data_IF_249153361061
#
_entry.id   IF_249153361061
#
_cell.length_a   1.000
_cell.length_b   1.000
_cell.length_c   1.000
_cell.angle_alpha   90.00
_cell.angle_beta   90.00
_cell.angle_gamma   90.00
#
_symmetry.space_group_name_H-M   'P 1'
#
loop_
_entity.id
_entity.type
_entity.pdbx_description
1 polymer ?
#
# COMPACT_ATOMS: atom_id res chain seq x y z
N UNK A 1 54.37 10.95 -22.03
CA UNK A 1 54.13 11.81 -20.48
C UNK A 1 52.82 12.75 -20.60
N UNK A 2 52.09 11.96 -19.96
CA UNK A 2 50.33 12.63 -19.77
C UNK A 2 50.07 12.34 -18.04
N UNK A 3 49.43 12.50 -17.32
CA UNK A 3 49.43 12.33 -15.79
C UNK A 3 48.33 11.41 -15.39
N UNK A 4 48.30 10.31 -14.77
CA UNK A 4 47.30 9.58 -13.96
C UNK A 4 47.25 10.51 -12.66
N UNK A 5 45.97 10.65 -12.69
CA UNK A 5 45.37 11.20 -11.28
C UNK A 5 44.71 10.16 -10.46
N UNK A 6 44.93 10.20 -9.35
CA UNK A 6 44.43 9.16 -8.16
C UNK A 6 43.38 9.79 -7.30
N UNK A 7 42.09 9.10 -7.76
CA UNK A 7 41.09 9.11 -7.45
C UNK A 7 40.95 8.95 -5.45
N UNK A 8 40.77 10.11 -4.81
CA UNK A 8 40.71 10.03 -3.04
C UNK A 8 39.35 9.66 -2.94
N UNK A 9 39.07 8.49 -2.27
CA UNK A 9 38.12 7.97 -1.51
C UNK A 9 37.58 9.04 -0.30
N UNK A 10 36.09 9.78 -0.93
CA UNK A 10 35.78 10.48 0.42
C UNK A 10 34.97 9.18 1.27
N UNK A 11 35.83 8.75 2.14
CA UNK A 11 34.61 8.32 3.92
C UNK A 11 33.92 9.41 4.72
N UNK A 12 32.86 9.21 4.47
CA UNK A 12 31.57 10.03 4.84
C UNK A 12 30.70 9.13 5.78
N UNK A 13 31.46 9.24 7.11
CA UNK A 13 31.30 8.56 8.63
C UNK A 13 29.65 9.30 8.66
N UNK A 14 28.83 8.96 8.64
CA UNK A 14 27.28 9.62 8.99
C UNK A 14 27.55 8.83 10.70
N UNK A 15 27.26 10.54 11.24
CA UNK A 15 27.22 10.43 12.77
C UNK A 15 25.92 9.47 12.74
N UNK A 16 25.83 8.38 14.03
CA UNK A 16 24.48 7.81 14.87
C UNK A 16 23.62 9.00 15.75
N UNK A 17 22.59 8.98 15.25
CA UNK A 17 21.52 9.65 16.01
C UNK A 17 20.96 8.67 16.87
N UNK A 18 21.74 8.94 17.97
CA UNK A 18 21.06 8.59 19.22
C UNK A 18 19.74 9.43 19.79
N UNK A 19 18.81 9.31 19.46
CA UNK A 19 17.88 10.07 20.53
C UNK A 19 18.04 10.01 22.11
N UNK A 20 18.07 10.42 22.34
CA UNK A 20 18.31 10.35 23.75
C UNK A 20 17.72 11.26 24.04
N UNK A 21 16.33 10.04 24.89
CA UNK A 21 15.65 11.41 26.03
C UNK A 21 15.73 11.33 27.21
N UNK A 22 15.98 13.12 27.27
CA UNK A 22 15.68 13.67 28.52
C UNK A 22 15.14 13.34 29.19
N UNK A 23 15.77 12.85 30.69
CA UNK A 23 15.03 12.30 32.07
C UNK A 23 15.40 13.78 32.54
N UNK A 24 14.32 14.39 32.85
CA UNK A 24 14.40 15.72 33.54
C UNK A 24 14.15 15.47 35.19
N UNK A 25 15.21 15.02 35.74
CA UNK A 25 15.41 15.14 37.16
C UNK A 25 15.06 16.41 37.81
N UNK A 26 14.09 17.07 38.04
CA UNK A 26 13.61 18.41 38.66
C UNK A 26 14.07 18.01 39.83
N UNK A 27 14.89 18.79 40.89
CA UNK A 27 15.18 18.75 42.77
C UNK A 27 14.34 20.10 42.64
N UNK A 28 13.34 19.14 43.36
CA UNK A 28 12.73 20.62 44.17
C UNK A 28 12.17 19.90 45.98
N UNK A 29 12.74 21.25 46.79
CA UNK A 29 12.64 21.03 48.00
C UNK A 29 11.84 21.58 48.69
N UNK A 30 10.82 20.60 49.39
CA UNK A 30 9.82 21.09 51.02
C UNK A 30 9.26 22.27 50.80
N UNK A 31 7.84 22.17 51.16
CA UNK A 31 7.47 22.57 52.21
C UNK A 31 6.01 21.64 53.13
N UNK A 32 6.20 21.53 54.35
CA UNK A 32 5.29 20.52 54.75
C UNK A 32 3.53 21.40 55.21
N UNK A 33 2.95 20.37 55.14
CA UNK A 33 1.76 19.45 55.78
C UNK A 33 0.67 18.41 54.97
N UNK A 34 0.84 17.31 56.16
CA UNK A 34 -0.32 17.43 57.09
C UNK A 34 -1.26 16.30 56.29
N UNK A 35 -1.44 14.83 56.69
CA UNK A 35 -2.36 14.27 56.70
C UNK A 35 -2.20 12.51 56.78
N UNK A 36 -2.68 12.00 58.07
CA UNK A 36 -2.56 10.65 58.08
C UNK A 36 -3.59 9.86 56.89
N UNK A 37 -3.88 8.85 56.46
CA UNK A 37 -3.97 7.72 56.58
C UNK A 37 -3.14 6.48 55.57
N UNK A 38 -2.72 5.86 56.39
CA UNK A 38 -2.68 4.08 56.88
C UNK A 38 -2.71 2.92 55.61
N UNK A 39 -1.62 2.31 56.25
CA UNK A 39 -1.26 1.06 56.03
C UNK A 39 -1.65 0.30 54.84
N UNK A 40 -0.38 -0.37 54.30
CA UNK A 40 -0.20 -1.58 53.07
C UNK A 40 1.08 -1.64 52.40
N UNK A 41 1.83 -2.49 53.40
CA UNK A 41 3.28 -3.17 52.76
C UNK A 41 2.99 -4.74 52.71
N UNK A 42 3.17 -5.13 50.73
CA UNK A 42 3.49 -6.28 51.04
C UNK A 42 4.45 -6.51 49.81
N UNK A 43 5.35 -7.44 51.15
CA UNK A 43 7.00 -7.38 50.90
C UNK A 43 6.27 -8.56 49.70
N UNK A 44 7.97 -9.04 48.50
CA UNK A 44 7.88 -10.29 48.02
C UNK A 44 8.06 -11.63 48.64
N UNK A 45 7.31 -13.01 48.40
CA UNK A 45 8.03 -14.33 48.63
C UNK A 45 7.91 -14.65 47.41
N UNK A 46 9.07 -15.35 46.82
CA UNK A 46 10.06 -15.98 47.63
C UNK A 46 9.82 -17.58 46.37
N UNK A 47 10.98 -18.20 46.31
CA UNK A 47 11.25 -19.12 44.87
C UNK A 47 11.15 -20.26 45.10
N UNK A 48 10.75 -21.06 43.84
CA UNK A 48 11.45 -22.61 43.34
C UNK A 48 10.23 -23.79 44.42
N UNK A 49 10.08 -24.77 43.97
CA UNK A 49 11.14 -25.21 42.40
C UNK A 49 10.44 -26.29 41.32
N UNK A 50 11.20 -27.09 40.62
CA UNK A 50 11.11 -27.16 39.36
C UNK A 50 10.22 -28.68 39.87
N UNK A 51 9.68 -29.37 38.70
CA UNK A 51 9.31 -30.87 38.67
C UNK A 51 9.61 -31.44 37.09
N UNK A 52 9.54 -32.75 37.30
CA UNK A 52 10.25 -33.50 36.04
C UNK A 52 9.81 -34.20 35.52
N UNK A 53 9.86 -34.31 34.26
CA UNK A 53 9.17 -35.07 33.11
C UNK A 53 9.16 -36.41 33.34
N UNK A 54 8.33 -37.38 32.84
CA UNK A 54 8.43 -38.11 31.82
C UNK A 54 7.56 -38.25 30.56
N UNK A 55 8.68 -38.07 29.51
CA UNK A 55 8.47 -39.17 28.26
C UNK A 55 7.78 -40.51 28.51
N UNK A 56 6.90 -40.34 27.25
CA UNK A 56 5.41 -41.52 27.25
C UNK A 56 5.43 -41.53 25.37
N UNK A 57 6.01 -42.11 24.59
CA UNK A 57 6.29 -42.65 22.96
C UNK A 57 5.01 -43.63 23.04
N UNK A 58 4.07 -43.68 22.18
CA UNK A 58 3.70 -44.65 21.83
C UNK A 58 2.38 -44.74 20.73
N UNK A 59 2.35 -44.61 19.61
CA UNK A 59 1.37 -46.07 18.52
C UNK A 59 0.04 -45.81 18.05
N UNK A 60 -0.07 -45.49 16.74
CA UNK A 60 -1.27 -45.67 16.15
C UNK A 60 -2.51 -45.98 16.39
N UNK A 61 -3.29 -45.44 15.44
CA UNK A 61 -4.46 -46.42 14.75
C UNK A 61 -5.57 -45.46 13.93
N UNK A 62 -5.45 -45.76 12.53
CA UNK A 62 -6.24 -45.70 11.72
C UNK A 62 -8.02 -45.69 12.43
N UNK A 63 -9.02 -44.91 12.18
CA UNK A 63 -10.63 -45.07 12.12
C UNK A 63 -10.68 -44.39 10.96
N UNK A 64 -11.17 -45.22 9.78
CA UNK A 64 -12.42 -45.26 8.79
C UNK A 64 -13.86 -44.49 9.31
N UNK A 65 -15.03 -43.53 8.29
CA UNK A 65 -15.76 -43.96 8.77
C UNK A 65 -16.12 -42.21 8.98
N UNK A 66 -16.91 -41.94 8.10
CA UNK A 66 -18.34 -42.36 7.61
C UNK A 66 -19.82 -40.79 7.61
N UNK A 67 -20.08 -40.88 6.78
CA UNK A 67 -21.50 -40.52 6.66
C UNK A 67 -21.97 -38.94 7.07
N UNK A 68 -22.22 -37.90 6.48
CA UNK A 68 -23.57 -37.56 5.85
C UNK A 68 -23.83 -36.36 5.13
N UNK A 69 -23.68 -36.17 3.87
CA UNK A 69 -24.26 -34.99 3.31
C UNK A 69 -25.68 -34.34 4.22
N UNK A 70 -25.58 -33.00 4.20
CA UNK A 70 -27.02 -32.39 4.10
C UNK A 70 -26.92 -30.83 3.48
N UNK A 71 -27.41 -31.33 2.09
CA UNK A 71 -27.67 -29.71 1.98
C UNK A 71 -29.27 -29.21 1.85
N UNK A 72 -29.37 -27.79 2.53
CA UNK A 72 -30.38 -27.35 2.08
C UNK A 72 -30.52 -26.58 0.72
N UNK A 73 -31.72 -26.51 0.50
CA UNK A 73 -32.26 -25.68 -0.23
C UNK A 73 -32.35 -24.42 -0.77
N UNK A 74 -32.70 -24.03 -1.81
CA UNK A 74 -32.99 -22.23 -1.11
C UNK A 74 -34.04 -21.76 -1.96
N UNK A 75 -35.26 -20.98 -0.99
CA UNK A 75 -35.99 -20.70 -1.37
C UNK A 75 -36.78 -19.05 -0.64
N UNK A 76 -36.40 -18.39 -1.22
CA UNK A 76 -36.40 -16.91 -0.34
C UNK A 76 -37.21 -15.90 -1.72
N UNK A 77 -38.26 -15.98 -2.05
CA UNK A 77 -38.78 -15.03 -3.07
C UNK A 77 -39.37 -13.74 -1.98
N UNK A 78 -38.53 -12.57 -2.52
CA UNK A 78 -39.88 -11.24 -2.12
C UNK A 78 -38.96 -9.91 -2.36
N UNK A 79 -39.73 -9.03 -3.10
CA UNK A 79 -39.89 -7.57 -2.76
C UNK A 79 -38.89 -6.93 -4.22
N UNK A 80 -39.52 -7.13 -5.60
CA UNK A 80 -38.78 -5.55 -6.04
C UNK A 80 -39.70 -4.71 -6.14
N UNK A 81 -39.31 -3.50 -5.10
CA UNK A 81 -39.40 -1.81 -5.38
C UNK A 81 -39.59 -1.33 -6.73
N UNK A 82 -40.14 -0.98 -7.54
CA UNK A 82 -40.10 -0.29 -9.01
C UNK A 82 -40.02 1.24 -8.42
N UNK A 83 -39.29 2.04 -8.38
CA UNK A 83 -39.51 3.60 -7.50
C UNK A 83 -39.66 4.36 -9.26
N UNK A 84 -40.51 4.65 -9.45
CA UNK A 84 -40.88 5.36 -10.55
C UNK A 84 -40.68 6.67 -10.73
N UNK A 85 -39.11 7.57 -11.34
CA UNK A 85 -38.60 8.59 -11.61
C UNK A 85 -39.54 9.13 -12.61
N UNK A 86 -40.10 10.45 -11.72
CA UNK A 86 -41.05 11.45 -13.08
C UNK A 86 -39.93 12.34 -14.14
N UNK A 87 -40.16 12.46 -15.30
CA UNK A 87 -39.34 12.79 -16.33
C UNK A 87 -39.17 14.52 -15.49
N UNK A 88 -37.77 15.51 -16.43
CA UNK A 88 -37.64 16.32 -16.27
C UNK A 88 -38.69 17.04 -17.49
N UNK A 89 -39.15 18.31 -17.30
CA UNK A 89 -39.36 19.15 -18.25
C UNK A 89 -38.74 19.68 -19.51
N UNK A 90 -38.89 19.29 -20.44
CA UNK A 90 -38.66 19.83 -22.05
C UNK A 90 -38.65 21.45 -22.08
N UNK A 91 -37.49 21.97 -21.93
CA UNK A 91 -36.94 23.60 -22.40
C UNK A 91 -36.95 23.84 -23.96
N UNK A 92 -38.12 24.27 -24.64
CA UNK A 92 -38.11 25.11 -25.96
C UNK A 92 -37.09 26.37 -25.89
N UNK A 93 -36.01 26.58 -26.55
CA UNK A 93 -35.02 27.78 -27.22
C UNK A 93 -35.30 27.97 -28.50
N UNK A 94 -35.98 29.48 -28.75
CA UNK A 94 -36.15 29.57 -29.78
C UNK A 94 -35.21 30.11 -31.39
N UNK A 95 -34.92 29.57 -32.28
CA UNK A 95 -34.10 30.03 -33.37
C UNK A 95 -33.99 31.31 -33.93
N UNK A 96 -32.99 32.17 -33.72
CA UNK A 96 -32.85 33.36 -34.93
C UNK A 96 -31.43 33.06 -35.44
N UNK A 97 -31.36 32.97 -36.59
CA UNK A 97 -30.54 33.13 -37.48
C UNK A 97 -30.00 34.69 -37.91
N UNK A 98 -28.95 35.40 -38.08
CA UNK A 98 -28.66 35.08 -39.70
C UNK A 98 -27.23 34.78 -40.04
N UNK A 99 -27.46 34.44 -41.53
CA UNK A 99 -26.54 34.07 -42.80
C UNK A 99 -25.36 34.77 -42.52
N UNK A 100 -24.09 34.06 -42.49
CA UNK A 100 -22.81 34.32 -43.16
C UNK A 100 -22.00 33.27 -44.02
N UNK A 101 -22.31 33.94 -45.09
CA UNK A 101 -21.36 33.71 -46.55
C UNK A 101 -20.05 33.39 -46.12
N UNK A 102 -19.10 32.61 -45.51
CA UNK A 102 -17.77 32.63 -45.36
C UNK A 102 -17.29 31.07 -45.55
N UNK A 103 -16.36 30.95 -47.02
CA UNK A 103 -15.58 30.17 -47.56
C UNK A 103 -15.20 29.36 -46.39
N UNK A 104 -15.15 28.13 -46.56
CA UNK A 104 -15.27 26.42 -45.05
C UNK A 104 -13.74 26.13 -45.19
N UNK A 105 -12.70 26.48 -44.44
CA UNK A 105 -11.80 25.70 -44.63
C UNK A 105 -12.16 24.31 -43.96
N UNK A 106 -11.22 23.20 -43.80
CA UNK A 106 -11.72 21.84 -43.57
C UNK A 106 -12.04 21.51 -41.91
N UNK A 107 -13.32 21.37 -42.08
CA UNK A 107 -13.86 21.16 -40.23
C UNK A 107 -13.09 20.01 -39.39
N UNK A 108 -11.86 20.51 -38.74
CA UNK A 108 -11.20 19.82 -37.73
C UNK A 108 -12.22 19.29 -36.97
N UNK A 109 -13.45 18.16 -36.81
CA UNK A 109 -14.35 18.01 -36.02
C UNK A 109 -13.17 17.52 -34.59
N UNK A 110 -13.16 18.29 -33.70
CA UNK A 110 -12.68 18.15 -32.64
C UNK A 110 -13.55 17.74 -31.69
N UNK A 111 -13.64 16.80 -31.69
CA UNK A 111 -13.87 15.13 -30.62
C UNK A 111 -14.05 15.72 -29.39
N UNK A 112 -15.04 16.34 -28.67
CA UNK A 112 -14.60 16.90 -27.61
C UNK A 112 -15.00 15.24 -26.86
N UNK A 113 -13.54 15.07 -26.18
CA UNK A 113 -13.61 13.40 -25.63
C UNK A 113 -14.04 13.83 -24.59
N UNK A 114 -15.36 13.15 -23.95
CA UNK A 114 -15.97 13.14 -22.06
C UNK A 114 -14.34 13.22 -21.66
N UNK A 115 -14.04 13.78 -20.60
CA UNK A 115 -12.32 13.55 -20.05
C UNK A 115 -12.84 12.13 -18.85
N UNK A 116 -14.22 11.56 -18.72
CA UNK A 116 -14.49 10.98 -17.88
C UNK A 116 -14.75 9.17 -18.45
N UNK A 117 -14.08 9.01 -19.82
CA UNK A 117 -14.64 7.71 -20.38
C UNK A 117 -13.43 7.20 -21.15
N UNK A 118 -12.99 6.06 -21.11
CA UNK A 118 -11.67 5.51 -21.56
C UNK A 118 -12.06 5.94 -22.90
N UNK A 119 -10.51 6.07 -23.44
CA UNK A 119 -10.72 5.30 -24.66
C UNK A 119 -9.62 4.77 -24.96
N UNK A 120 -10.69 3.49 -26.02
CA UNK A 120 -10.07 2.29 -26.46
C UNK A 120 -9.29 2.61 -27.70
N UNK A 121 -9.22 3.19 -28.12
CA UNK A 121 -8.09 4.09 -29.46
C UNK A 121 -6.89 4.10 -29.10
N UNK A 122 -6.65 4.70 -27.84
CA UNK A 122 -5.28 4.65 -27.05
C UNK A 122 -4.74 3.74 -26.07
N UNK A 123 -4.74 2.26 -26.50
CA UNK A 123 -4.48 1.33 -25.84
C UNK A 123 -3.48 1.02 -26.10
N UNK A 124 -2.64 1.01 -24.83
CA UNK A 124 -1.27 0.42 -24.77
C UNK A 124 -1.66 -1.09 -24.25
N UNK A 125 -0.66 -2.01 -24.59
CA UNK A 125 -0.88 -3.56 -23.95
C UNK A 125 -2.23 -3.60 -24.00
N UNK A 126 -3.24 -3.56 -24.67
CA UNK A 126 -4.82 -3.84 -23.96
C UNK A 126 -5.22 -2.91 -23.15
N UNK A 127 -4.61 -2.16 -22.06
CA UNK A 127 -5.06 -1.25 -21.44
C UNK A 127 -5.32 -0.06 -21.98
N UNK A 128 -6.87 0.16 -21.64
CA UNK A 128 -7.15 1.52 -22.19
C UNK A 128 -6.62 3.07 -21.96
N UNK A 129 -6.72 3.89 -22.29
CA UNK A 129 -6.53 5.07 -21.71
C UNK A 129 -7.69 6.03 -21.21
N UNK A 130 -7.35 6.23 -19.33
CA UNK A 130 -7.89 7.41 -19.11
C UNK A 130 -6.93 8.21 -18.03
N UNK A 131 -7.32 8.86 -18.35
CA UNK A 131 -6.88 10.40 -17.36
C UNK A 131 -7.46 10.39 -15.63
N UNK A 132 -6.86 11.13 -15.10
CA UNK A 132 -7.16 10.68 -13.30
C UNK A 132 -8.31 11.89 -12.90
N UNK A 133 -9.38 11.66 -12.81
CA UNK A 133 -10.32 13.08 -12.83
C UNK A 133 -9.58 13.73 -11.40
N UNK A 134 -10.11 14.81 -11.18
CA UNK A 134 -9.79 15.54 -9.62
C UNK A 134 -11.09 14.86 -8.55
N UNK A 135 -10.92 14.65 -7.84
CA UNK A 135 -11.69 14.53 -6.30
C UNK A 135 -12.29 13.52 -6.71
N UNK A 136 -11.82 12.10 -7.65
CA UNK A 136 -12.70 11.17 -8.10
C UNK A 136 -12.35 10.23 -7.08
N UNK A 137 -12.15 10.70 -5.35
CA UNK A 137 -11.44 9.27 -4.40
C UNK A 137 -10.31 8.65 -4.67
N UNK A 138 -9.85 7.84 -4.10
CA UNK A 138 -8.37 6.72 -4.28
C UNK A 138 -8.02 6.19 -5.29
N UNK A 139 -6.93 6.21 -6.02
CA UNK A 139 -6.93 5.21 -6.93
C UNK A 139 -5.33 4.43 -6.16
N UNK A 140 -5.41 3.20 -7.05
CA UNK A 140 -3.86 2.36 -6.47
C UNK A 140 -3.18 2.98 -8.03
N UNK A 141 -2.08 3.00 -7.97
CA UNK A 141 -0.74 3.31 -9.00
C UNK A 141 0.05 2.41 -8.83
N UNK A 142 -0.36 1.28 -10.26
CA UNK A 142 0.18 -0.13 -10.58
C UNK A 142 1.55 -0.35 -11.14
N UNK A 143 1.98 1.22 -11.54
CA UNK A 143 3.36 1.29 -12.64
C UNK A 143 3.47 2.77 -12.86
N UNK A 144 4.68 3.51 -13.14
CA UNK A 144 4.67 4.53 -13.86
C UNK A 144 6.01 4.74 -14.64
N UNK A 145 6.12 5.10 -15.93
CA UNK A 145 7.24 5.96 -16.61
C UNK A 145 7.48 6.89 -16.86
N UNK A 146 8.61 7.74 -17.37
CA UNK A 146 8.79 8.80 -18.41
C UNK A 146 8.72 8.93 -19.60
N UNK A 147 9.25 7.82 -20.12
CA UNK A 147 8.81 7.26 -21.64
C UNK A 147 7.84 6.33 -21.81
N UNK A 148 7.61 6.29 -22.83
CA UNK A 148 6.16 5.90 -23.12
C UNK A 148 6.31 4.37 -23.39
N UNK A 149 7.45 4.27 -24.22
CA UNK A 149 7.83 2.99 -25.03
C UNK A 149 8.23 1.67 -23.85
N UNK A 150 9.33 2.31 -22.58
CA UNK A 150 9.04 1.62 -21.55
C UNK A 150 8.39 1.55 -20.75
N UNK A 151 7.07 2.83 -20.25
CA UNK A 151 5.55 2.43 -20.15
C UNK A 151 5.18 0.54 -20.19
N UNK A 152 5.38 0.76 -21.87
CA UNK A 152 4.60 0.05 -22.69
C UNK A 152 5.07 -1.44 -22.39
N UNK A 153 5.89 -1.73 -22.55
CA UNK A 153 6.73 -2.69 -21.69
C UNK A 153 6.40 -3.07 -20.19
N UNK A 154 6.95 -1.93 -19.81
CA UNK A 154 6.41 -2.26 -18.50
C UNK A 154 5.48 -2.87 -17.71
N UNK A 155 4.14 -2.24 -18.52
CA UNK A 155 2.99 -3.09 -18.60
C UNK A 155 2.44 -4.32 -19.35
N UNK A 156 3.44 -4.88 -20.32
CA UNK A 156 3.51 -6.07 -21.22
C UNK A 156 3.91 -7.56 -19.73
N UNK A 157 4.86 -6.93 -19.01
CA UNK A 157 5.53 -7.57 -18.06
C UNK A 157 4.51 -7.91 -16.77
N UNK A 158 3.80 -6.69 -16.37
CA UNK A 158 3.11 -7.02 -15.30
C UNK A 158 1.60 -8.01 -16.10
N UNK A 159 0.94 -7.93 -17.24
CA UNK A 159 0.31 -8.54 -17.91
C UNK A 159 0.40 -9.94 -17.94
N UNK A 160 2.04 -10.31 -18.30
CA UNK A 160 2.72 -11.49 -18.46
C UNK A 160 2.38 -12.20 -16.54
N UNK A 161 2.76 -11.48 -15.78
CA UNK A 161 3.09 -12.26 -13.93
C UNK A 161 1.54 -12.10 -13.76
N UNK A 162 0.18 -11.51 -14.45
CA UNK A 162 -0.83 -11.01 -13.83
C UNK A 162 -1.13 -10.21 -12.79
N UNK A 163 -0.51 -9.20 -12.96
CA UNK A 163 -0.43 -7.96 -11.99
C UNK A 163 -1.21 -6.69 -12.75
N UNK A 164 -1.96 -6.44 -13.50
CA UNK A 164 -2.74 -5.66 -14.09
C UNK A 164 -4.37 -6.13 -13.70
N UNK A 165 -4.97 -5.57 -12.82
CA UNK A 165 -6.02 -5.77 -12.22
C UNK A 165 -7.14 -5.39 -13.54
N UNK A 166 -8.67 -6.78 -13.32
CA UNK A 166 -9.14 -5.74 -14.51
C UNK A 166 -10.02 -4.70 -14.11
N UNK A 167 -10.05 -3.84 -15.40
CA UNK A 167 -10.61 -2.38 -15.48
C UNK A 167 -8.81 -1.29 -15.34
N UNK A 168 -8.41 -1.56 -15.07
CA UNK A 168 -7.25 -0.94 -14.81
C UNK A 168 -6.94 -0.23 -15.98
N UNK A 169 -5.98 1.37 -16.17
CA UNK A 169 -6.10 2.33 -17.46
C UNK A 169 -4.79 2.84 -17.40
N UNK A 170 -4.57 3.68 -18.28
CA UNK A 170 -3.35 4.34 -17.86
C UNK A 170 -3.97 5.63 -18.59
N UNK A 171 -3.08 6.48 -18.16
CA UNK A 171 -3.11 8.23 -18.03
C UNK A 171 -2.11 9.15 -18.28
N UNK A 172 -1.79 10.28 -19.02
CA UNK A 172 -0.94 10.87 -18.50
C UNK A 172 -0.63 11.74 -17.52
N UNK A 173 0.46 12.17 -16.73
CA UNK A 173 0.42 12.66 -15.25
C UNK A 173 0.06 14.52 -15.70
N UNK A 174 0.40 14.76 -16.60
CA UNK A 174 0.30 16.00 -17.22
C UNK A 174 -1.56 16.15 -18.00
N UNK A 175 -2.28 15.28 -18.11
CA UNK A 175 -3.34 15.37 -18.61
C UNK A 175 -4.45 15.01 -17.68
N UNK A 176 -3.55 14.24 -16.35
CA UNK A 176 -4.86 13.83 -15.31
C UNK A 176 -4.46 14.96 -13.86
N UNK A 177 -5.45 14.52 -12.88
CA UNK A 177 -5.30 15.32 -11.77
C UNK A 177 -3.91 15.75 -11.33
N UNK A 178 -3.22 16.59 -10.60
CA UNK A 178 -1.79 17.13 -10.40
C UNK A 178 -1.34 16.13 -9.21
N UNK A 179 -1.82 15.06 -9.13
CA UNK A 179 -1.44 14.31 -7.89
C UNK A 179 0.06 13.57 -8.19
N UNK A 180 0.71 13.51 -9.31
CA UNK A 180 1.79 13.07 -9.52
C UNK A 180 3.00 14.35 -10.22
N UNK A 181 2.86 15.68 -9.77
CA UNK A 181 3.68 16.72 -10.32
C UNK A 181 5.06 16.58 -9.21
N UNK A 182 5.38 16.22 -8.31
CA UNK A 182 6.31 15.88 -7.49
C UNK A 182 7.16 14.57 -8.15
N UNK A 183 6.68 13.95 -8.83
CA UNK A 183 6.83 12.36 -9.09
C UNK A 183 7.70 12.21 -10.14
N UNK A 184 8.05 13.00 -11.30
CA UNK A 184 8.75 13.52 -12.41
C UNK A 184 7.99 12.30 -13.62
N UNK A 185 6.97 11.14 -12.80
CA UNK A 185 5.88 10.25 -13.92
C UNK A 185 5.41 10.87 -15.42
N UNK A 186 5.45 10.44 -16.36
CA UNK A 186 4.50 11.03 -17.39
C UNK A 186 3.49 9.78 -17.89
N UNK A 187 3.74 9.12 -17.60
CA UNK A 187 2.86 7.46 -17.72
C UNK A 187 2.55 6.94 -16.50
N UNK A 188 1.08 6.47 -15.91
CA UNK A 188 0.92 6.08 -14.92
C UNK A 188 -0.23 4.92 -15.43
N UNK A 189 -0.05 3.47 -14.87
CA UNK A 189 -0.97 2.66 -14.99
C UNK A 189 -1.55 2.84 -13.59
N UNK A 190 -3.22 2.79 -13.48
CA UNK A 190 -3.54 2.63 -12.61
C UNK A 190 -4.74 2.36 -12.15
N UNK A 191 -5.82 1.54 -11.06
CA UNK A 191 -7.11 1.14 -10.97
C UNK A 191 -7.98 2.22 -10.00
N UNK A 192 -9.35 1.84 -9.99
CA UNK A 192 -9.98 2.96 -9.53
C UNK A 192 -10.79 3.40 -10.21
N UNK A 193 -11.45 4.23 -9.59
CA UNK A 193 -11.13 5.36 -8.16
C UNK A 193 -12.34 3.85 -7.29
N UNK A 194 -11.79 4.63 -6.22
CA UNK A 194 -12.40 3.99 -5.06
C UNK A 194 -12.97 5.20 -3.97
N UNK A 195 -14.09 4.63 -3.38
CA UNK A 195 -14.76 5.49 -2.67
C UNK A 195 -13.83 5.95 -1.34
N UNK A 196 -13.34 4.69 -0.76
CA UNK A 196 -12.40 4.83 0.44
C UNK A 196 -10.91 4.16 0.02
N UNK A 197 -10.01 4.20 1.04
CA UNK A 197 -8.49 4.10 0.48
C UNK A 197 -8.61 2.54 0.91
N UNK A 198 -9.07 1.77 1.47
CA UNK A 198 -8.70 0.20 1.87
C UNK A 198 -9.50 -0.43 0.56
N UNK A 199 -10.94 0.17 0.03
CA UNK A 199 -11.35 0.02 -1.48
C UNK A 199 -10.23 -0.90 -2.46
N UNK A 200 -9.29 -0.10 -2.32
CA UNK A 200 -8.02 -0.19 -3.25
C UNK A 200 -7.14 -1.21 -2.71
N UNK A 201 -7.26 -2.41 -1.34
CA UNK A 201 -6.59 -2.89 -1.43
C UNK A 201 -6.36 -3.93 -2.68
N UNK A 202 -7.68 -4.69 -2.87
CA UNK A 202 -7.72 -6.11 -3.15
C UNK A 202 -6.96 -5.58 -4.63
N UNK A 203 -6.64 -4.72 -5.60
CA UNK A 203 -5.78 -4.56 -6.50
C UNK A 203 -4.50 -3.99 -6.26
N UNK A 204 -4.14 -3.09 -5.22
CA UNK A 204 -2.93 -3.22 -4.87
C UNK A 204 -2.02 -4.97 -3.87
N UNK A 205 -2.80 -5.51 -3.93
CA UNK A 205 -2.33 -6.87 -3.26
C UNK A 205 -2.15 -7.55 -4.67
N UNK A 206 -3.16 -7.53 -5.42
CA UNK A 206 -3.21 -8.36 -6.56
C UNK A 206 -1.41 -7.61 -7.45
N UNK A 207 -1.67 -6.64 -7.62
CA UNK A 207 -0.77 -5.80 -8.50
C UNK A 207 0.59 -5.99 -8.13
N UNK A 208 1.67 -5.52 -8.42
CA UNK A 208 3.52 -5.45 -8.49
C UNK A 208 3.77 -5.54 -6.78
N UNK A 209 4.29 -5.73 -6.17
CA UNK A 209 4.93 -5.17 -4.81
C UNK A 209 5.17 -3.58 -4.54
N UNK A 210 5.28 -2.57 -5.48
CA UNK A 210 6.03 -0.71 -5.57
C UNK A 210 4.23 -0.52 -5.85
N UNK A 211 3.37 -1.69 -5.96
CA UNK A 211 1.91 -0.80 -5.83
C UNK A 211 1.89 0.11 -4.39
N UNK A 212 0.69 1.53 -5.22
CA UNK A 212 0.29 2.53 -3.61
C UNK A 212 -0.91 2.68 -3.97
N UNK A 213 -1.24 3.46 -2.65
CA UNK A 213 -3.06 3.73 -3.04
C UNK A 213 -2.56 5.16 -2.76
N UNK A 214 -3.09 6.61 -3.47
CA UNK A 214 -2.75 7.78 -3.09
C UNK A 214 -4.43 8.14 -3.45
N UNK A 215 -4.92 9.48 -2.89
CA UNK A 215 -6.11 10.07 -2.90
C UNK A 215 -6.03 11.35 -4.01
N UNK A 216 -6.67 10.95 -5.34
CA UNK A 216 -6.71 11.92 -6.37
C UNK A 216 -7.24 13.28 -6.20
N UNK A 217 -6.60 13.98 -5.23
CA UNK A 217 -6.54 15.13 -5.17
C UNK A 217 -5.42 16.04 -4.77
N UNK A 218 -5.35 17.52 -5.89
CA UNK A 218 -4.26 18.09 -6.02
C UNK A 218 -3.59 18.57 -4.62
N UNK A 219 -4.00 18.59 -3.20
CA UNK A 219 -3.79 19.20 -1.99
C UNK A 219 -2.83 18.07 -1.71
N UNK A 220 -3.28 16.83 -2.28
CA UNK A 220 -2.31 15.24 -1.69
C UNK A 220 -1.10 15.18 -2.39
N UNK A 221 -1.02 15.92 -3.53
CA UNK A 221 0.40 15.57 -4.38
C UNK A 221 1.49 15.30 -3.52
N UNK A 222 1.45 16.01 -2.61
CA UNK A 222 2.92 16.10 -1.56
C UNK A 222 2.17 15.24 -0.10
N UNK A 223 1.21 14.56 -0.41
CA UNK A 223 0.49 13.87 1.57
C UNK A 223 1.22 12.32 1.60
N UNK A 224 1.56 12.21 2.55
CA UNK A 224 1.95 10.59 2.63
C UNK A 224 0.79 9.72 2.10
N UNK A 225 1.30 8.60 1.47
CA UNK A 225 0.36 7.67 0.89
C UNK A 225 -0.37 6.98 2.35
N UNK A 226 -1.10 6.03 1.52
CA UNK A 226 -1.56 5.67 2.45
C UNK A 226 -0.64 4.46 2.74
N UNK A 227 -0.51 4.15 3.96
CA UNK A 227 0.87 3.14 4.46
C UNK A 227 0.22 2.05 5.24
N UNK A 228 -1.06 2.18 5.50
CA UNK A 228 -1.20 1.15 6.45
C UNK A 228 -1.25 0.01 5.50
N UNK A 229 -1.42 -1.23 6.43
CA UNK A 229 -1.62 -3.00 5.35
C UNK A 229 -2.62 -2.83 5.05
N UNK A 230 -2.66 -3.43 3.99
CA UNK A 230 -3.80 -3.84 2.92
C UNK A 230 -4.14 -5.32 3.44
N UNK A 231 -4.89 -6.04 3.30
CA UNK A 231 -6.45 -5.05 3.67
C UNK A 231 -6.43 -4.67 5.51
N UNK A 232 -7.15 -4.04 5.66
CA UNK A 232 -7.17 -3.16 7.45
C UNK A 232 -7.84 -4.56 8.16
N UNK A 233 -8.46 -5.39 7.79
CA UNK A 233 -8.81 -6.42 8.82
C UNK A 233 -7.64 -8.07 8.26
N UNK A 234 -6.40 -8.44 9.27
CA UNK A 234 -5.35 -9.09 9.24
C UNK A 234 -6.05 -10.34 10.30
N UNK A 235 -7.44 -9.76 10.45
CA UNK A 235 -8.10 -11.24 11.31
C UNK A 235 -7.98 -12.76 10.95
N UNK A 236 -8.36 -12.82 9.62
CA UNK A 236 -7.93 -13.99 8.91
C UNK A 236 -6.41 -14.03 8.23
N UNK A 237 -5.83 -15.13 9.01
CA UNK A 237 -4.41 -15.70 8.75
C UNK A 237 -3.94 -16.44 7.32
N UNK A 238 -5.11 -16.55 6.56
CA UNK A 238 -4.94 -17.26 5.20
C UNK A 238 -4.46 -16.08 4.57
N UNK A 239 -4.80 -14.62 5.22
CA UNK A 239 -4.72 -13.19 4.05
C UNK A 239 -2.88 -13.13 4.18
N UNK A 240 -1.88 -13.39 4.89
CA UNK A 240 -0.64 -12.64 5.93
C UNK A 240 -0.04 -13.94 5.53
N UNK A 241 0.93 -14.03 4.84
CA UNK A 241 2.07 -15.07 4.45
C UNK A 241 3.27 -14.64 5.60
N UNK A 242 3.75 -16.14 5.63
CA UNK A 242 4.67 -16.64 6.33
C UNK A 242 6.39 -15.90 5.40
N UNK A 243 6.77 -14.81 6.12
CA UNK A 243 8.33 -14.39 4.89
C UNK A 243 9.39 -14.80 6.26
N UNK A 244 10.05 -16.01 5.67
CA UNK A 244 11.23 -16.31 6.41
C UNK A 244 12.53 -16.18 5.42
N UNK A 245 12.67 -16.12 4.84
CA UNK A 245 14.06 -16.41 3.39
C UNK A 245 14.49 -15.04 2.75
N UNK A 246 15.71 -14.52 3.09
CA UNK A 246 16.04 -13.97 2.30
C UNK A 246 16.20 -14.56 0.66
N UNK A 247 16.08 -13.52 -0.41
CA UNK A 247 15.40 -13.63 -1.74
C UNK A 247 14.39 -14.33 -1.83
N UNK A 248 13.62 -14.28 -0.83
CA UNK A 248 12.08 -14.31 -1.02
C UNK A 248 11.59 -13.32 -2.14
N UNK A 249 10.68 -13.11 -3.36
CA UNK A 249 9.62 -12.16 -3.89
C UNK A 249 8.89 -12.42 -3.54
N UNK A 250 7.67 -11.36 -3.13
CA UNK A 250 6.09 -11.41 -2.85
C UNK A 250 6.03 -9.73 -2.52
N UNK A 251 4.55 -9.55 -2.97
CA UNK A 251 3.71 -8.53 -2.98
C UNK A 251 3.75 -8.00 -1.42
N UNK A 252 3.60 -8.97 -0.18
CA UNK A 252 3.46 -8.70 0.77
C UNK A 252 4.64 -8.29 1.52
N UNK A 253 5.95 -8.17 0.73
CA UNK A 253 7.36 -7.81 0.96
C UNK A 253 7.24 -6.57 0.91
N UNK A 254 6.63 -6.00 -0.33
CA UNK A 254 6.24 -4.26 -0.33
C UNK A 254 5.95 -4.03 0.78
N UNK A 255 4.61 -4.41 0.88
CA UNK A 255 3.79 -4.31 2.02
C UNK A 255 4.69 -3.85 3.58
N UNK A 256 5.27 -4.83 3.66
CA UNK A 256 5.88 -5.22 4.85
C UNK A 256 7.22 -3.75 4.65
N UNK A 257 8.06 -3.29 3.41
CA UNK A 257 9.38 -2.18 3.71
C UNK A 257 8.36 -1.28 3.60
N UNK A 258 7.10 -1.20 3.04
CA UNK A 258 6.64 -0.08 2.96
C UNK A 258 6.29 1.03 4.62
N UNK A 259 5.72 -0.13 5.20
CA UNK A 259 5.52 -0.30 6.70
C UNK A 259 6.77 0.32 7.74
N UNK A 260 7.52 -0.69 7.52
CA UNK A 260 8.76 -0.48 8.12
C UNK A 260 9.60 0.86 7.63
N UNK A 261 9.31 1.03 6.41
CA UNK A 261 10.42 2.68 5.81
C UNK A 261 9.44 4.05 6.37
N UNK A 262 8.24 3.61 5.53
CA UNK A 262 8.02 4.88 5.30
C UNK A 262 6.42 5.53 6.75
N UNK A 263 6.38 4.09 7.83
CA UNK A 263 5.79 4.69 8.66
C UNK A 263 6.29 4.26 9.88
N UNK A 264 7.27 3.34 10.28
CA UNK A 264 8.30 3.23 11.68
C UNK A 264 9.77 4.05 11.64
N UNK A 265 10.20 4.16 10.26
CA UNK A 265 11.57 4.69 9.68
C UNK A 265 12.49 4.37 9.82
N UNK A 266 12.17 2.80 9.80
CA UNK A 266 13.27 2.10 10.06
C UNK A 266 14.25 2.24 8.30
N UNK A 267 15.78 2.14 8.29
CA UNK A 267 16.28 2.51 7.58
C UNK A 267 16.55 1.16 7.00
N UNK A 268 15.81 0.58 5.50
CA UNK A 268 15.70 -0.42 4.82
C UNK A 268 16.75 0.26 3.25
N UNK A 269 17.64 0.07 2.98
CA UNK A 269 18.74 0.48 1.73
C UNK A 269 17.77 -0.65 0.52
N UNK A 270 16.90 0.24 -0.08
CA UNK A 270 16.12 -0.97 -1.20
C UNK A 270 16.59 -0.27 -2.54
N UNK A 271 17.89 -0.22 -2.67
CA UNK A 271 18.41 0.03 -3.83
C UNK A 271 18.04 1.56 -4.41
N UNK A 272 18.44 1.87 -5.40
CA UNK A 272 17.64 3.42 -6.04
C UNK A 272 15.99 3.37 -6.33
N UNK A 273 15.46 3.99 -5.07
CA UNK A 273 14.20 4.56 -4.91
C UNK A 273 14.53 5.76 -6.16
N UNK A 274 13.86 5.70 -7.21
CA UNK A 274 14.01 7.37 -8.34
C UNK A 274 12.70 7.83 -7.61
N UNK A 275 11.58 7.67 -7.37
CA UNK A 275 10.25 8.02 -7.06
C UNK A 275 9.93 8.56 -7.83
N UNK A 276 10.32 7.60 -8.82
CA UNK A 276 10.80 8.54 -10.40
C UNK A 276 11.06 7.17 -11.58
N UNK A 277 10.99 5.99 -11.30
CA UNK A 277 11.92 5.58 -12.42
C UNK A 277 13.08 3.81 -12.37
N UNK A 278 12.94 3.00 -11.44
CA UNK A 278 13.99 2.55 -11.31
C UNK A 278 14.06 1.15 -11.02
N UNK A 279 14.53 0.47 -11.09
CA UNK A 279 14.94 -1.46 -10.42
C UNK A 279 15.24 -0.74 -8.89
N UNK A 280 14.75 -0.98 -7.96
CA UNK A 280 14.84 -1.52 -6.35
C UNK A 280 14.24 -2.62 -5.93
N UNK A 281 14.48 -3.11 -4.82
CA UNK A 281 14.27 -3.95 -4.54
C UNK A 281 12.80 -4.44 -3.83
N UNK A 282 12.02 -3.41 -3.86
CA UNK A 282 10.69 -3.61 -3.40
C UNK A 282 10.19 -4.64 -3.67
N UNK A 283 9.67 -5.44 -2.70
CA UNK A 283 8.93 -6.89 -3.19
C UNK A 283 10.16 -8.19 -2.59
N UNK A 284 11.49 -7.49 -2.82
CA UNK A 284 12.55 -8.91 -2.26
C UNK A 284 12.72 -8.68 -0.57
N UNK A 285 13.29 -9.96 -0.36
CA UNK A 285 13.44 -10.17 1.07
C UNK A 285 15.02 -9.96 1.19
N UNK A 286 15.06 -8.64 1.49
CA UNK A 286 16.36 -8.49 1.42
C UNK A 286 17.10 -8.99 2.63
N UNK A 287 18.36 -8.95 2.73
CA UNK A 287 19.03 -9.16 4.50
C UNK A 287 18.81 -7.61 5.00
N UNK A 288 18.58 -6.26 4.58
CA UNK A 288 18.79 -5.08 4.69
C UNK A 288 17.28 -5.55 5.28
N UNK A 289 16.37 -5.59 4.88
CA UNK A 289 14.44 -6.11 5.14
C UNK A 289 14.59 -6.79 6.63
N UNK A 290 15.46 -8.15 6.20
CA UNK A 290 15.65 -9.02 7.92
C UNK A 290 16.11 -8.41 9.16
N UNK A 291 17.32 -7.83 8.88
CA UNK A 291 17.73 -6.88 9.94
C UNK A 291 16.66 -5.96 10.86
N UNK A 292 16.05 -5.45 8.93
CA UNK A 292 15.04 -4.42 9.97
C UNK A 292 13.86 -4.85 10.60
N UNK A 293 13.46 -6.04 10.19
CA UNK A 293 12.33 -7.05 10.87
C UNK A 293 12.55 -7.29 11.73
N UNK A 294 14.32 -7.56 12.35
CA UNK A 294 15.02 -8.11 13.63
C UNK A 294 15.15 -6.83 14.24
N UNK A 295 15.43 -5.66 14.16
CA UNK A 295 15.03 -4.78 14.72
C UNK A 295 13.53 -4.41 15.50
N UNK A 296 13.32 -4.25 14.32
CA UNK A 296 11.38 -4.16 14.56
C UNK A 296 10.50 -5.14 16.04
N UNK A 297 11.62 -6.44 15.82
CA UNK A 297 10.87 -7.48 16.46
C UNK A 297 11.57 -7.25 18.20
N UNK A 298 13.09 -6.42 17.85
CA UNK A 298 13.32 -6.13 19.43
C UNK A 298 12.49 -4.93 20.16
N UNK A 299 12.24 -3.81 19.10
CA UNK A 299 11.76 -2.89 19.53
C UNK A 299 10.11 -3.17 20.30
N UNK A 300 9.61 -4.14 19.48
CA UNK A 300 8.19 -4.67 20.04
C UNK A 300 8.60 -5.75 20.93
N UNK A 301 9.07 -6.40 21.48
CA UNK A 301 9.59 -6.78 22.63
C UNK A 301 8.97 -8.49 21.96
N UNK A 302 9.20 -8.96 20.63
CA UNK A 302 8.74 -10.03 20.15
C UNK A 302 9.84 -11.11 20.04
N UNK A 303 10.20 -12.04 19.96
CA UNK A 303 10.73 -13.06 19.37
C UNK A 303 12.09 -12.99 17.81
N UNK A 304 13.41 -12.63 18.36
CA UNK A 304 13.90 -11.70 16.92
C UNK A 304 14.74 -13.10 16.54
N UNK A 305 13.79 -13.31 15.46
CA UNK A 305 14.16 -14.58 14.57
C UNK A 305 14.32 -13.88 13.26
N UNK A 306 13.97 -12.28 12.56
CA UNK A 306 13.70 -11.87 11.42
C UNK A 306 13.04 -12.95 10.65
N UNK A 307 11.80 -13.48 11.08
CA UNK A 307 10.71 -14.43 10.36
C UNK A 307 9.32 -13.48 10.65
N UNK A 308 8.82 -12.89 9.64
CA UNK A 308 7.82 -12.52 9.84
C UNK A 308 6.34 -13.26 9.69
N UNK A 309 5.77 -13.76 10.75
CA UNK A 309 4.79 -14.58 10.99
C UNK A 309 3.54 -13.69 11.67
N UNK A 310 2.45 -14.31 12.38
CA UNK A 310 1.01 -13.84 12.13
C UNK A 310 1.35 -12.80 13.49
N UNK A 311 2.39 -12.54 14.27
CA UNK A 311 2.50 -11.92 15.41
C UNK A 311 3.35 -10.93 15.32
N UNK A 312 4.24 -11.00 14.19
CA UNK A 312 4.78 -9.72 13.66
C UNK A 312 4.06 -8.72 12.41
N UNK A 313 2.89 -9.35 12.13
CA UNK A 313 2.37 -8.57 11.52
C UNK A 313 1.05 -8.18 12.05
N UNK A 314 0.80 -8.84 13.04
CA UNK A 314 -0.26 -8.27 14.20
C UNK A 314 0.19 -7.30 15.26
N UNK A 315 1.65 -7.10 15.38
CA UNK A 315 2.40 -5.74 16.08
C UNK A 315 2.33 -4.84 15.18
N UNK A 316 2.02 -4.77 13.33
CA UNK A 316 2.81 -4.04 12.35
C UNK A 316 1.08 -3.86 12.19
N UNK A 317 0.20 -4.09 12.29
CA UNK A 317 -0.80 -3.76 12.22
C UNK A 317 -1.52 -2.44 13.40
N UNK A 318 -1.24 -2.68 14.73
CA UNK A 318 -1.47 -2.48 15.93
C UNK A 318 -0.81 -0.76 16.11
N UNK A 319 0.51 -1.11 15.74
CA UNK A 319 1.68 0.12 15.48
C UNK A 319 1.59 1.49 14.67
N UNK A 320 1.41 0.93 13.27
CA UNK A 320 0.83 2.01 12.14
C UNK A 320 -1.12 1.89 11.80
N UNK A 321 -2.00 1.51 12.06
CA UNK A 321 -3.06 1.64 11.46
C UNK A 321 -4.19 1.73 12.83
#
# INVERSE_FOLDING_TARGET
>A
MARLRASVPRDRARPARRVARPVLAGLLAVLVTGGLAACGTQTPGQARPASTAPVGSSTTSSSEGGSTSRTPDPSGQGGRLTVTTPAPPTVRTTTTGPTSTGETPPTTESTTVDPGQPDERQSIAGVPRQDIACGSGYVVQLASATDLGEFGRRIDDLREQYQVPDGARWGETSASCDIFSSDGNAYVLWSGPYPEPYAGCPDRVAGPADAFIKLAAPEQATAPLITCLCPADTSDPALLPLLDAVGLQHVWIGELQRILVSRLGYDIDLGPDPTLGLTSSWGWYTSATAAAVQEYQTDSGLPVTGVVDRSVWSALQLDVC
#
